data_IF_806046287689
#
_entry.id   IF_806046287689
#
_cell.length_a   1.000
_cell.length_b   1.000
_cell.length_c   1.000
_cell.angle_alpha   90.00
_cell.angle_beta   90.00
_cell.angle_gamma   90.00
#
_symmetry.space_group_name_H-M   'P 1'
#
loop_
_entity.id
_entity.type
_entity.pdbx_description
1 polymer ?
#
# COMPACT_ATOMS: atom_id res chain seq x y z
N UNK A 1 0.09 -18.80 -0.28
CA UNK A 1 1.50 -17.43 -0.65
C UNK A 1 0.73 -16.31 -1.69
N UNK A 2 0.46 -14.93 -1.44
CA UNK A 2 -0.19 -14.13 -2.10
C UNK A 2 1.14 -13.49 -3.32
N UNK A 3 1.12 -13.55 -4.82
CA UNK A 3 1.99 -12.86 -5.60
C UNK A 3 1.81 -11.75 -5.33
N UNK A 4 0.56 -11.21 -5.05
CA UNK A 4 0.64 -9.69 -4.84
C UNK A 4 1.63 -9.30 -4.10
N UNK A 5 2.21 -9.48 -2.85
CA UNK A 5 3.04 -8.97 -1.69
C UNK A 5 4.03 -9.93 -1.68
N UNK A 6 4.12 -11.06 -2.54
CA UNK A 6 5.58 -11.48 -2.64
C UNK A 6 6.39 -10.67 -3.32
N UNK A 7 6.04 -9.94 -4.42
CA UNK A 7 6.71 -9.53 -5.40
C UNK A 7 7.44 -7.95 -4.77
N UNK A 8 7.05 -7.68 -3.25
CA UNK A 8 7.21 -6.49 -2.56
C UNK A 8 8.03 -6.39 -1.93
N UNK A 9 9.25 -5.31 -1.96
CA UNK A 9 10.15 -5.89 -0.81
C UNK A 9 9.55 -5.75 0.83
N UNK A 10 10.15 -6.96 1.53
CA UNK A 10 10.07 -7.32 2.83
C UNK A 10 9.61 -5.95 3.51
N UNK A 11 10.23 -4.78 4.05
CA UNK A 11 9.85 -3.44 4.38
C UNK A 11 8.47 -2.87 3.99
N UNK A 12 8.33 -2.77 2.62
CA UNK A 12 7.29 -2.13 2.26
C UNK A 12 6.09 -3.26 2.38
N UNK A 13 6.37 -4.51 2.35
CA UNK A 13 5.16 -5.71 2.11
C UNK A 13 4.33 -5.36 3.75
N UNK A 14 5.39 -5.32 4.56
CA UNK A 14 5.03 -5.62 6.20
C UNK A 14 3.71 -4.38 6.42
N UNK A 15 4.76 -3.14 6.02
CA UNK A 15 3.61 -1.67 6.08
C UNK A 15 2.34 -1.89 5.39
N UNK A 16 2.68 -2.43 3.80
CA UNK A 16 1.31 -2.27 3.07
C UNK A 16 -0.08 -3.03 4.00
N UNK A 17 0.80 -4.66 4.42
CA UNK A 17 -0.06 -5.70 4.67
C UNK A 17 -0.64 -5.03 6.31
N UNK A 18 0.01 -4.37 7.01
CA UNK A 18 -0.60 -3.64 8.38
C UNK A 18 -1.73 -2.51 8.16
N UNK A 19 -1.17 -1.59 7.39
CA UNK A 19 -1.57 -0.98 6.78
C UNK A 19 -3.19 -1.20 6.63
N UNK A 20 -3.33 -2.42 5.54
CA UNK A 20 -4.52 -2.75 4.94
C UNK A 20 -5.22 -3.55 5.86
N UNK A 21 -4.77 -4.71 7.10
CA UNK A 21 -5.26 -4.68 8.07
C UNK A 21 -6.01 -4.05 8.96
N UNK A 22 -5.71 -3.17 9.10
CA UNK A 22 -6.19 -1.88 10.28
C UNK A 22 -7.30 -1.08 9.05
N UNK A 23 -7.11 -0.87 8.05
CA UNK A 23 -7.96 0.26 7.49
C UNK A 23 -9.14 -0.63 6.17
N UNK A 24 -8.42 -1.63 6.13
CA UNK A 24 -9.47 -2.48 4.91
C UNK A 24 -8.95 -3.95 4.82
N UNK A 25 -9.54 -4.88 5.44
CA UNK A 25 -8.88 -6.27 6.04
C UNK A 25 -9.65 -7.47 4.75
N UNK A 26 -10.91 -6.57 4.09
CA UNK A 26 -11.65 -7.16 3.10
C UNK A 26 -10.52 -7.01 2.07
N UNK A 27 -10.16 -5.81 1.54
CA UNK A 27 -9.46 -6.29 0.58
C UNK A 27 -7.56 -6.87 0.82
N UNK A 28 -7.15 -6.72 1.90
CA UNK A 28 -5.91 -7.84 2.40
C UNK A 28 -6.46 -8.78 1.91
N UNK A 29 -7.66 -9.46 2.19
CA UNK A 29 -8.21 -11.13 2.28
C UNK A 29 -8.30 -11.44 0.38
N UNK A 30 -8.81 -10.13 -0.26
CA UNK A 30 -8.93 -10.80 -1.48
C UNK A 30 -7.73 -10.31 -2.22
N UNK A 31 -6.63 -9.95 -1.87
CA UNK A 31 -5.17 -10.12 -2.11
C UNK A 31 -4.44 -10.79 -1.97
N UNK A 32 -4.69 -11.58 -0.80
CA UNK A 32 -3.54 -12.81 -0.27
C UNK A 32 -4.15 -14.18 -1.30
N UNK A 33 -5.24 -13.44 -2.11
CA UNK A 33 -6.01 -15.24 -3.00
C UNK A 33 -5.71 -14.58 -4.52
N UNK A 34 -5.36 -13.19 -5.00
CA UNK A 34 -4.97 -12.85 -6.21
C UNK A 34 -3.54 -13.23 -6.65
N UNK A 35 -3.37 -13.93 -8.10
CA UNK A 35 -2.06 -13.83 -8.48
C UNK A 35 -1.63 -12.20 -8.99
N UNK A 36 -2.48 -11.46 -9.59
CA UNK A 36 -1.93 -9.96 -9.82
C UNK A 36 -3.21 -9.18 -9.29
N UNK A 37 -2.77 -7.54 -8.78
CA UNK A 37 -4.10 -6.69 -8.31
C UNK A 37 -4.88 -6.61 -9.65
N UNK A 38 -6.09 -6.07 -9.15
CA UNK A 38 -6.78 -5.15 -10.79
C UNK A 38 -7.03 -3.54 -10.52
N UNK A 39 -6.77 -2.89 -11.29
CA UNK A 39 -6.81 -1.83 -11.34
C UNK A 39 -7.39 -1.15 -10.34
N UNK A 40 -8.80 -1.95 -9.79
CA UNK A 40 -9.31 -0.85 -8.68
C UNK A 40 -9.25 -1.43 -7.19
N UNK A 41 -8.74 -2.82 -7.18
CA UNK A 41 -7.56 -3.39 -6.12
C UNK A 41 -6.44 -2.39 -5.77
N UNK A 42 -5.69 -1.38 -7.08
CA UNK A 42 -4.66 -0.86 -6.92
C UNK A 42 -5.08 -0.30 -6.29
N UNK A 43 -6.03 0.68 -6.61
CA UNK A 43 -6.27 2.07 -6.52
C UNK A 43 -7.36 1.74 -4.89
N UNK A 44 -7.57 0.62 -4.46
CA UNK A 44 -8.18 0.37 -3.01
C UNK A 44 -6.40 0.47 -2.12
N UNK A 45 -5.61 -0.19 -2.75
CA UNK A 45 -4.28 0.05 -1.88
C UNK A 45 -4.04 1.25 -1.97
N UNK A 46 -3.62 2.11 -3.02
CA UNK A 46 -3.24 3.34 -3.12
C UNK A 46 -3.78 4.33 -2.50
N UNK A 47 -5.03 4.46 -2.69
CA UNK A 47 -5.86 5.87 -2.76
C UNK A 47 -6.83 5.69 -1.49
N UNK A 48 -7.17 4.30 -1.22
CA UNK A 48 -8.32 3.94 -0.18
C UNK A 48 -7.26 4.02 1.22
N UNK A 49 -6.18 3.37 1.19
CA UNK A 49 -5.40 2.94 2.41
C UNK A 49 -4.28 3.66 2.63
N UNK A 50 -3.21 3.45 1.74
CA UNK A 50 -1.57 4.33 1.60
C UNK A 50 -2.01 5.84 1.90
N UNK A 51 -2.55 6.13 0.55
CA UNK A 51 -2.58 8.07 0.56
C UNK A 51 -3.37 8.34 1.68
N UNK A 52 -4.64 7.75 2.68
CA UNK A 52 -5.15 8.81 3.84
C UNK A 52 -3.71 7.87 4.79
N UNK A 53 -3.32 7.03 4.91
CA UNK A 53 -1.89 6.45 5.89
C UNK A 53 -1.29 7.79 5.92
N UNK A 54 -0.55 8.38 4.40
CA UNK A 54 -0.07 8.89 4.55
C UNK A 54 -0.09 10.66 5.07
N UNK A 55 -1.98 11.17 4.46
CA UNK A 55 -1.94 12.30 4.90
C UNK A 55 -2.35 12.40 6.46
N UNK A 56 -2.45 11.60 7.27
CA UNK A 56 -2.70 11.54 8.60
C UNK A 56 -1.52 11.78 9.22
N UNK A 57 0.02 11.75 8.64
CA UNK A 57 1.06 11.43 8.96
C UNK A 57 2.13 12.64 8.51
N UNK A 58 1.36 13.26 7.98
CA UNK A 58 2.12 15.22 7.91
C UNK A 58 2.31 15.51 9.01
N UNK A 59 3.55 16.21 9.30
CA UNK A 59 4.19 17.14 10.37
C UNK A 59 3.46 18.15 10.17
N UNK A 60 4.13 19.40 10.80
CA UNK A 60 4.30 20.50 10.33
C UNK A 60 4.99 20.83 9.17
N UNK A 61 4.58 21.67 8.45
CA UNK A 61 4.87 22.64 6.90
C UNK A 61 4.53 21.65 5.93
N UNK A 62 3.24 20.25 6.06
CA UNK A 62 3.15 18.96 5.10
C UNK A 62 4.04 18.42 4.77
N UNK A 63 5.02 18.17 6.02
CA UNK A 63 6.59 16.80 5.71
C UNK A 63 5.70 16.45 5.89
N UNK A 64 6.34 14.82 5.78
CA UNK A 64 5.24 13.37 5.93
C UNK A 64 6.60 13.17 7.31
N UNK A 65 6.19 12.54 8.32
CA UNK A 65 7.02 12.38 9.36
C UNK A 65 7.55 10.89 8.82
N UNK A 66 8.41 10.05 10.05
CA UNK A 66 9.88 9.34 9.74
C UNK A 66 8.77 7.56 8.90
N UNK A 67 7.21 7.71 9.60
CA UNK A 67 5.86 6.77 9.27
C UNK A 67 5.50 7.38 8.13
N UNK A 68 5.44 8.38 7.90
CA UNK A 68 5.12 9.37 6.40
C UNK A 68 5.41 8.86 5.38
N UNK A 69 6.98 9.20 5.51
CA UNK A 69 8.26 8.88 4.42
C UNK A 69 8.15 6.83 4.26
N UNK A 70 7.79 6.30 5.63
CA UNK A 70 8.04 4.89 5.07
C UNK A 70 6.54 4.73 4.45
N UNK A 71 5.34 5.02 4.29
CA UNK A 71 4.54 5.08 3.12
C UNK A 71 4.70 5.20 2.42
N UNK A 72 4.80 6.53 1.62
CA UNK A 72 5.49 6.65 0.27
C UNK A 72 6.55 5.81 0.22
N UNK A 73 7.11 5.77 0.68
CA UNK A 73 8.38 4.35 -0.24
C UNK A 73 7.34 2.88 -0.05
N UNK A 74 6.57 2.77 0.82
CA UNK A 74 5.84 1.94 0.63
C UNK A 74 4.74 1.80 -1.07
N UNK A 75 4.18 3.18 -1.49
CA UNK A 75 3.21 3.67 -2.53
C UNK A 75 4.60 2.91 -3.58
N UNK A 76 5.42 3.80 -3.59
CA UNK A 76 6.49 3.41 -4.59
C UNK A 76 6.77 1.92 -4.99
N UNK A 77 7.17 1.66 -4.21
CA UNK A 77 7.51 -0.15 -3.81
C UNK A 77 6.26 -0.74 -4.69
N UNK A 78 5.28 -0.47 -3.92
CA UNK A 78 4.05 -1.37 -4.80
C UNK A 78 3.65 -0.63 -6.03
N UNK A 79 4.38 0.34 -6.67
CA UNK A 79 3.63 0.95 -8.34
C UNK A 79 5.09 0.56 -9.16
N UNK A 80 5.89 0.09 -8.85
CA UNK A 80 7.34 -0.25 -9.20
C UNK A 80 7.04 -2.12 -9.48
N UNK A 81 5.97 -2.53 -8.17
CA UNK A 81 5.40 -3.74 -8.47
C UNK A 81 4.24 -4.31 -9.71
N UNK A 82 3.21 -2.97 -9.50
CA UNK A 82 2.32 -3.23 -10.34
C UNK A 82 1.89 -2.01 -10.78
N UNK A 83 2.82 -1.65 -11.67
CA UNK A 83 2.19 -0.37 -12.00
C UNK A 83 0.79 -0.32 -12.99
N UNK A 84 -0.01 0.95 -12.66
CA UNK A 84 -0.79 1.08 -13.27
C UNK A 84 -0.98 1.70 -14.36
N UNK A 85 -1.41 0.88 -15.28
CA UNK A 85 -1.80 1.72 -16.99
C UNK A 85 -3.12 1.78 -17.10
N UNK A 86 -3.69 2.76 -17.56
CA UNK A 86 -4.99 3.39 -18.15
C UNK A 86 -5.43 3.82 -19.62
#
# INVERSE_FOLDING_TARGET
>A
MSKVFDVIPDRARALIIEELERRNPVLLAELRTAERPTNDQSDGVVLGVLAPALRENFGPDYVPNEYGLAIEAAIDAYLEAWPIHR
#
